data_IF_315609990046
#
_entry.id   IF_315609990046
#
_cell.length_a   1.000
_cell.length_b   1.000
_cell.length_c   1.000
_cell.angle_alpha   90.00
_cell.angle_beta   90.00
_cell.angle_gamma   90.00
#
_symmetry.space_group_name_H-M   'P 1'
#
loop_
_entity.id
_entity.type
_entity.pdbx_description
1 polymer ?
#
# COMPACT_ATOMS: atom_id res chain seq x y z
N UNK A 1 -19.87 -16.27 -14.42
CA UNK A 1 -19.53 -15.08 -13.60
C UNK A 1 -21.05 -14.06 -13.52
N UNK A 2 -21.72 -13.97 -12.51
CA UNK A 2 -23.10 -12.64 -12.30
C UNK A 2 -22.54 -11.33 -12.85
N UNK A 3 -23.21 -10.91 -14.26
CA UNK A 3 -23.02 -9.33 -14.62
C UNK A 3 -23.03 -8.51 -13.44
N UNK A 4 -21.90 -8.02 -12.64
CA UNK A 4 -21.70 -7.09 -12.38
C UNK A 4 -22.39 -5.69 -12.21
N UNK A 5 -23.56 -5.15 -11.54
CA UNK A 5 -24.47 -4.22 -11.88
C UNK A 5 -23.58 -2.78 -12.38
N UNK A 6 -23.87 -2.11 -13.44
CA UNK A 6 -23.28 -1.07 -13.61
C UNK A 6 -23.21 0.23 -12.47
N UNK A 7 -24.33 0.31 -11.61
CA UNK A 7 -24.52 1.33 -10.38
C UNK A 7 -22.85 0.81 -10.11
N UNK A 8 -22.84 -1.02 -8.52
CA UNK A 8 -22.17 -1.01 -8.13
C UNK A 8 -20.71 -0.82 -8.55
N UNK A 9 -20.20 -0.85 -10.41
CA UNK A 9 -19.09 -0.52 -10.81
C UNK A 9 -18.72 1.08 -11.03
N UNK A 10 -19.33 1.81 -10.20
CA UNK A 10 -19.48 3.54 -10.52
C UNK A 10 -19.34 3.43 -8.98
N UNK A 11 -20.18 2.93 -8.29
CA UNK A 11 -19.53 3.06 -6.73
C UNK A 11 -17.97 2.76 -6.25
N UNK A 12 -17.71 1.50 -6.48
CA UNK A 12 -16.36 0.73 -6.45
C UNK A 12 -15.35 2.22 -7.25
N UNK A 13 -15.27 2.42 -8.41
CA UNK A 13 -14.44 3.08 -8.97
C UNK A 13 -14.53 4.90 -8.10
N UNK A 14 -15.52 5.47 -7.42
CA UNK A 14 -15.94 6.41 -6.95
C UNK A 14 -14.43 6.12 -5.44
N UNK A 15 -14.95 4.86 -4.82
CA UNK A 15 -14.25 4.66 -3.64
C UNK A 15 -13.14 4.61 -3.45
N UNK A 16 -12.66 3.57 -5.00
CA UNK A 16 -11.12 4.14 -5.02
C UNK A 16 -10.52 5.22 -5.08
N UNK A 17 -10.98 6.03 -6.14
CA UNK A 17 -10.61 7.20 -6.22
C UNK A 17 -10.54 8.25 -5.06
N UNK A 18 -11.53 8.02 -4.01
CA UNK A 18 -11.76 8.34 -3.16
C UNK A 18 -10.48 8.05 -1.53
N UNK A 19 -10.42 6.88 -1.79
CA UNK A 19 -9.44 6.54 -1.19
C UNK A 19 -7.73 6.91 -1.59
N UNK A 20 -7.51 6.97 -2.75
CA UNK A 20 -6.07 7.57 -3.65
C UNK A 20 -6.06 9.11 -2.74
N UNK A 21 -7.01 10.04 -3.09
CA UNK A 21 -7.13 11.54 -2.60
C UNK A 21 -6.75 11.99 -0.96
N UNK A 22 -7.56 10.52 -0.48
CA UNK A 22 -7.20 10.64 0.97
C UNK A 22 -6.03 10.30 1.71
N UNK A 23 -5.56 9.27 0.88
CA UNK A 23 -4.26 8.80 1.02
C UNK A 23 -2.76 9.89 0.66
N UNK A 24 -2.97 10.35 -0.63
CA UNK A 24 -2.12 11.78 -0.89
C UNK A 24 -2.70 13.02 0.11
N UNK A 25 -3.68 13.25 0.25
CA UNK A 25 -4.17 14.53 0.64
C UNK A 25 -3.44 14.21 2.16
N UNK A 26 -3.89 13.75 3.03
CA UNK A 26 -2.85 13.19 3.99
C UNK A 26 -1.65 13.42 4.46
N UNK A 27 -0.56 12.67 3.19
CA UNK A 27 0.56 12.85 3.06
C UNK A 27 0.76 14.14 2.28
N UNK A 28 0.47 14.73 2.02
CA UNK A 28 1.04 16.19 1.54
C UNK A 28 0.64 16.98 2.83
N UNK A 29 -0.36 17.12 3.51
CA UNK A 29 -0.67 17.89 4.90
C UNK A 29 0.42 17.41 5.79
N UNK A 30 1.04 16.09 5.85
CA UNK A 30 1.91 15.71 7.16
C UNK A 30 3.19 16.18 6.38
N UNK A 31 3.43 16.63 5.35
CA UNK A 31 4.59 16.69 4.46
C UNK A 31 4.76 18.32 4.75
N UNK A 32 3.79 19.21 4.50
CA UNK A 32 3.44 20.86 4.95
C UNK A 32 4.05 20.94 6.55
N UNK A 33 3.25 20.04 7.38
CA UNK A 33 3.33 19.86 8.65
C UNK A 33 5.30 19.99 8.84
N UNK A 34 5.30 18.62 8.51
CA UNK A 34 7.07 18.90 8.37
C UNK A 34 8.00 19.86 8.29
N UNK A 35 7.68 20.65 7.08
CA UNK A 35 8.44 21.71 6.50
C UNK A 35 8.07 22.83 7.26
N UNK A 36 7.17 23.33 7.67
CA UNK A 36 7.00 23.99 8.90
C UNK A 36 7.88 23.85 10.17
N UNK A 37 7.63 22.67 10.82
CA UNK A 37 8.11 22.54 11.91
C UNK A 37 9.03 21.65 11.64
N UNK A 38 10.41 21.38 11.57
CA UNK A 38 10.60 20.25 11.22
C UNK A 38 11.47 19.71 12.55
N UNK A 39 11.81 18.45 12.08
CA UNK A 39 12.26 17.25 12.97
C UNK A 39 13.46 18.26 13.65
N UNK A 40 13.14 17.99 15.57
CA UNK A 40 14.42 18.26 15.90
C UNK A 40 15.74 17.29 15.54
N UNK A 41 17.18 18.26 15.75
CA UNK A 41 18.35 17.52 15.25
C UNK A 41 18.63 16.11 15.54
N UNK A 42 18.43 15.93 16.71
CA UNK A 42 18.67 15.04 17.81
C UNK A 42 18.25 13.96 17.65
N UNK A 43 16.84 14.01 16.71
CA UNK A 43 16.05 12.48 16.40
C UNK A 43 16.30 12.63 14.90
N UNK A 44 16.76 13.30 13.61
CA UNK A 44 16.83 13.50 12.91
C UNK A 44 17.53 12.53 11.88
N UNK A 45 18.27 11.43 12.38
CA UNK A 45 18.86 10.24 12.21
C UNK A 45 18.05 9.06 12.09
N UNK A 46 17.48 9.16 12.98
CA UNK A 46 16.01 7.86 12.82
C UNK A 46 14.84 8.79 12.07
N UNK A 47 14.61 9.55 12.64
CA UNK A 47 13.08 9.85 12.19
C UNK A 47 12.63 10.34 10.59
N UNK A 48 13.88 10.99 9.69
CA UNK A 48 14.32 11.03 8.50
C UNK A 48 13.86 9.81 7.80
N UNK A 49 14.80 8.44 7.85
CA UNK A 49 14.69 7.32 7.34
C UNK A 49 13.50 7.16 7.80
N UNK A 50 12.65 6.55 8.54
CA UNK A 50 11.25 6.24 8.88
C UNK A 50 9.96 7.04 8.19
N UNK A 51 10.46 8.19 7.73
CA UNK A 51 9.26 9.10 7.38
C UNK A 51 9.84 8.89 5.66
N UNK A 52 10.93 8.63 5.69
CA UNK A 52 11.16 8.87 3.83
C UNK A 52 10.90 7.23 3.66
N UNK A 53 10.60 6.09 4.24
CA UNK A 53 10.22 4.92 3.76
C UNK A 53 8.91 5.11 4.37
N UNK A 54 7.76 5.57 4.70
CA UNK A 54 6.80 6.38 4.86
C UNK A 54 6.05 6.19 3.50
N UNK A 55 7.05 7.60 2.95
CA UNK A 55 6.34 8.13 1.51
C UNK A 55 6.74 6.99 0.71
N UNK A 56 7.87 6.26 0.93
CA UNK A 56 8.16 4.97 -0.37
C UNK A 56 7.06 4.32 -0.22
N UNK A 57 6.53 4.09 0.75
CA UNK A 57 5.46 2.99 0.88
C UNK A 57 3.79 3.65 0.50
N UNK A 58 3.89 4.92 -0.06
CA UNK A 58 2.93 5.05 -0.60
C UNK A 58 2.51 4.78 -1.98
N UNK A 59 3.81 4.69 -2.47
CA UNK A 59 3.96 4.35 -4.02
C UNK A 59 3.08 2.88 -4.33
N UNK A 60 3.69 2.09 -3.72
CA UNK A 60 2.89 0.56 -3.85
C UNK A 60 1.35 0.55 -3.32
N UNK A 61 1.23 1.36 -2.89
CA UNK A 61 -0.44 1.45 -2.55
C UNK A 61 -0.76 2.33 -3.14
N UNK A 62 -0.45 3.51 -4.04
CA UNK A 62 -1.47 4.26 -5.04
C UNK A 62 -0.94 2.65 -6.45
N UNK A 63 0.20 2.57 -6.46
CA UNK A 63 0.20 1.32 -7.68
C UNK A 63 -0.99 0.57 -7.86
N UNK A 64 -1.28 -0.27 -6.61
CA UNK A 64 -2.23 -1.17 -6.35
C UNK A 64 -3.52 -0.66 -6.47
N UNK A 65 -4.21 0.77 -6.12
CA UNK A 65 -5.14 1.41 -6.55
C UNK A 65 -5.19 1.34 -7.98
N UNK A 66 -4.42 1.91 -8.46
CA UNK A 66 -4.58 1.83 -9.95
C UNK A 66 -5.04 0.55 -10.69
N UNK A 67 -3.93 -0.54 -10.26
CA UNK A 67 -4.51 -1.29 -11.00
C UNK A 67 -5.82 -2.05 -10.51
N UNK A 68 -6.23 -2.49 -9.38
CA UNK A 68 -7.83 -1.94 -9.41
C UNK A 68 -8.54 -1.41 -9.90
N UNK A 69 -8.47 -0.12 -9.96
CA UNK A 69 -9.35 0.76 -11.20
C UNK A 69 -8.96 0.37 -12.81
N UNK A 70 -8.14 -0.32 -12.95
CA UNK A 70 -7.85 -1.17 -14.38
C UNK A 70 -8.59 -2.50 -14.36
N UNK A 71 -8.64 -3.25 -13.58
CA UNK A 71 -9.79 -4.21 -13.42
C UNK A 71 -11.32 -3.84 -14.13
N UNK A 72 -11.60 -2.42 -13.11
CA UNK A 72 -12.97 -2.20 -13.14
C UNK A 72 -13.02 -1.40 -14.41
N UNK A 73 -11.88 -1.00 -15.34
CA UNK A 73 -12.45 -0.15 -16.46
C UNK A 73 -12.59 -1.12 -17.78
N UNK A 74 -11.95 -2.66 -17.78
CA UNK A 74 -12.08 -3.55 -18.58
C UNK A 74 -13.37 -4.17 -18.90
N UNK A 75 -13.66 -4.32 -19.95
CA UNK A 75 -14.60 -4.74 -21.05
C UNK A 75 -14.91 -6.70 -20.49
N UNK A 76 -16.07 -6.57 -20.08
CA UNK A 76 -15.83 -8.32 -19.50
C UNK A 76 -15.16 -9.70 -20.40
N UNK A 77 -15.10 -9.82 -21.84
CA UNK A 77 -14.58 -9.92 -22.75
C UNK A 77 -12.86 -10.00 -22.90
N UNK A 78 -12.43 -8.59 -22.19
CA UNK A 78 -11.10 -8.29 -22.11
C UNK A 78 -10.39 -8.42 -20.91
N UNK A 79 -11.01 -8.74 -20.23
CA UNK A 79 -11.06 -8.69 -18.65
C UNK A 79 -9.84 -9.97 -18.27
N UNK A 80 -9.92 -10.93 -19.20
CA UNK A 80 -9.60 -12.56 -18.91
C UNK A 80 -8.18 -12.20 -19.36
N UNK A 81 -7.52 -11.52 -20.65
CA UNK A 81 -6.03 -11.72 -20.74
C UNK A 81 -5.03 -10.72 -19.99
N UNK A 82 -6.18 -9.87 -19.67
CA UNK A 82 -5.43 -9.17 -18.68
C UNK A 82 -5.03 -8.67 -17.16
N UNK A 83 -6.00 -10.00 -16.52
CA UNK A 83 -6.56 -10.11 -15.30
C UNK A 83 -5.08 -10.86 -14.33
N UNK A 84 -4.23 -12.39 -14.78
CA UNK A 84 -3.21 -12.49 -14.89
C UNK A 84 -2.19 -11.84 -14.59
N UNK A 85 -2.08 -10.81 -15.08
CA UNK A 85 -0.61 -9.63 -15.62
C UNK A 85 -0.98 -8.55 -14.74
N UNK A 86 -2.34 -8.09 -13.90
CA UNK A 86 -2.33 -7.43 -13.27
C UNK A 86 -2.39 -8.06 -11.51
N UNK A 87 -2.70 -9.26 -11.64
CA UNK A 87 -2.97 -10.11 -10.03
C UNK A 87 -1.67 -10.44 -9.62
N UNK A 88 -0.04 -10.69 -10.66
CA UNK A 88 1.40 -10.99 -10.39
C UNK A 88 1.70 -9.57 -10.16
N UNK A 89 1.20 -8.54 -10.56
CA UNK A 89 1.74 -6.57 -10.61
C UNK A 89 1.35 -6.78 -9.03
N UNK A 90 0.18 -7.01 -8.68
CA UNK A 90 -0.55 -6.54 -7.32
C UNK A 90 0.26 -7.45 -6.15
N UNK A 91 0.46 -8.83 -6.18
CA UNK A 91 1.30 -9.83 -5.57
C UNK A 91 2.75 -8.79 -5.16
N UNK A 92 3.41 -8.46 -6.56
CA UNK A 92 4.65 -7.80 -6.18
C UNK A 92 4.82 -6.60 -5.35
N UNK A 93 3.70 -5.44 -6.05
CA UNK A 93 3.23 -4.16 -5.31
C UNK A 93 3.42 -4.72 -3.81
N UNK A 94 2.35 -5.65 -3.21
CA UNK A 94 2.27 -6.03 -1.58
C UNK A 94 3.47 -7.12 -1.05
N UNK A 95 4.37 -7.32 -1.90
CA UNK A 95 5.85 -7.56 -1.49
C UNK A 95 6.73 -6.68 -1.18
N UNK A 96 7.19 -5.48 -2.02
CA UNK A 96 7.57 -4.19 -1.69
C UNK A 96 7.20 -3.39 -0.95
N UNK A 97 5.57 -3.34 -0.74
CA UNK A 97 5.11 -2.64 0.58
C UNK A 97 5.60 -3.35 1.63
N UNK A 98 5.48 -4.30 2.05
CA UNK A 98 6.07 -5.39 3.19
C UNK A 98 7.24 -4.88 3.32
N UNK A 99 8.41 -4.80 2.46
CA UNK A 99 9.87 -4.82 2.46
C UNK A 99 10.25 -3.62 2.72
N UNK A 100 9.99 -2.46 2.28
CA UNK A 100 9.77 -1.07 2.86
C UNK A 100 9.33 -1.39 4.66
N UNK A 101 8.73 -1.93 5.11
CA UNK A 101 8.73 -1.86 6.36
C UNK A 101 9.50 -2.58 7.03
N UNK A 102 10.06 -3.62 6.50
CA UNK A 102 11.03 -4.63 7.44
C UNK A 102 12.06 -3.58 7.15
N UNK A 103 12.77 -3.04 6.08
CA UNK A 103 13.61 -2.30 6.53
C UNK A 103 13.94 -0.96 7.33
N UNK A 104 12.45 -1.09 7.72
CA UNK A 104 12.27 0.15 8.70
C UNK A 104 12.11 0.08 9.87
N UNK A 105 12.47 -1.08 10.40
CA UNK A 105 12.58 -1.89 11.70
C UNK A 105 13.65 -1.61 12.52
N UNK A 106 14.93 -1.25 11.93
CA UNK A 106 16.46 -0.92 12.69
C UNK A 106 15.95 0.05 13.11
N UNK A 107 15.21 1.21 12.44
CA UNK A 107 15.50 2.62 12.89
C UNK A 107 13.46 2.92 14.09
N UNK A 108 13.03 1.64 13.33
CA UNK A 108 12.00 2.28 14.73
C UNK A 108 12.33 1.12 16.13
N UNK A 109 13.53 0.12 15.98
CA UNK A 109 13.62 -0.35 17.38
C UNK A 109 14.35 0.30 18.32
N UNK A 110 15.63 1.79 17.47
CA UNK A 110 16.46 2.49 17.68
C UNK A 110 15.32 3.27 19.07
N UNK A 111 14.59 3.83 17.77
CA UNK A 111 13.32 5.20 17.91
C UNK A 111 13.13 4.51 20.01
N UNK A 112 11.97 3.69 19.04
CA UNK A 112 11.46 3.39 20.55
C UNK A 112 12.06 2.92 21.74
N UNK A 113 13.35 2.53 21.67
CA UNK A 113 14.43 2.55 23.14
C UNK A 113 14.51 3.89 23.96
N UNK A 114 14.97 4.70 22.67
CA UNK A 114 15.08 6.25 22.77
C UNK A 114 14.39 7.26 23.57
N UNK A 115 12.83 7.06 23.02
CA UNK A 115 11.26 7.01 23.35
C UNK A 115 10.91 7.05 24.48
N UNK A 116 11.45 5.63 25.25
CA UNK A 116 10.89 4.48 26.28
C UNK A 116 9.35 3.91 25.67
N UNK A 117 9.22 4.58 24.19
CA UNK A 117 7.59 4.17 23.49
C UNK A 117 7.68 2.51 22.77
N UNK A 118 7.59 1.58 23.30
CA UNK A 118 7.30 -0.23 22.93
C UNK A 118 6.30 0.03 22.06
N UNK A 119 5.44 0.59 22.23
CA UNK A 119 3.89 0.60 20.85
C UNK A 119 4.42 1.17 19.80
N UNK A 120 5.71 1.66 19.66
CA UNK A 120 5.85 1.75 18.16
C UNK A 120 6.53 0.73 17.21
N UNK A 121 7.07 0.15 18.24
CA UNK A 121 7.44 -1.37 17.44
C UNK A 121 6.07 -1.83 16.80
N UNK A 122 5.16 -2.15 17.11
CA UNK A 122 3.97 -2.45 17.04
C UNK A 122 3.47 -1.91 15.71
N UNK A 123 3.10 -0.41 15.55
CA UNK A 123 2.75 0.49 14.98
C UNK A 123 3.25 -0.04 13.66
N UNK A 124 5.02 0.21 13.49
CA UNK A 124 5.28 -0.01 12.11
C UNK A 124 5.55 -1.27 11.47
N UNK A 125 5.50 -2.49 12.40
CA UNK A 125 5.46 -3.73 12.34
C UNK A 125 3.85 -4.05 11.48
N UNK A 126 3.29 -3.87 12.45
CA UNK A 126 1.84 -4.36 11.71
C UNK A 126 1.61 -4.27 10.29
N UNK A 127 2.21 -2.90 9.32
CA UNK A 127 1.73 -2.82 7.63
C UNK A 127 2.33 -4.12 7.11
N UNK A 128 3.43 -5.14 8.05
CA UNK A 128 4.29 -6.23 7.52
C UNK A 128 3.20 -7.35 6.94
N UNK A 129 2.33 -7.37 8.46
CA UNK A 129 1.24 -8.73 8.64
C UNK A 129 0.48 -8.51 7.26
N UNK A 130 0.04 -6.61 7.06
CA UNK A 130 -0.95 -6.66 5.99
C UNK A 130 -0.69 -6.57 4.80
N UNK A 131 0.85 -6.42 4.53
CA UNK A 131 1.53 -6.44 3.31
C UNK A 131 1.59 -8.18 2.79
N UNK A 132 1.63 -9.00 3.80
CA UNK A 132 2.12 -10.30 3.73
C UNK A 132 0.98 -11.33 3.50
N UNK A 133 -0.33 -10.78 4.09
CA UNK A 133 -1.98 -11.29 3.83
C UNK A 133 -1.97 -10.98 2.64
N UNK A 134 -1.77 -9.49 1.93
CA UNK A 134 -2.55 -9.42 0.60
C UNK A 134 -1.55 -9.60 -0.35
N UNK A 135 -0.39 -9.98 0.02
CA UNK A 135 0.59 -10.79 -1.08
C UNK A 135 -0.27 -12.16 -1.02
N UNK A 136 -0.43 -12.90 0.31
CA UNK A 136 -0.78 -14.48 0.10
C UNK A 136 -2.33 -14.29 -1.14
N UNK A 137 -3.35 -13.25 -0.37
CA UNK A 137 -4.51 -13.01 -1.15
C UNK A 137 -4.29 -13.25 -2.86
N UNK A 138 -3.29 -11.67 -3.34
CA UNK A 138 -3.09 -12.01 -4.26
C UNK A 138 -2.62 -13.03 -5.13
N UNK A 139 -1.95 -13.88 -4.43
CA UNK A 139 -1.04 -15.55 -5.46
C UNK A 139 -1.97 -16.63 -5.57
N UNK A 140 -2.91 -16.43 -4.35
CA UNK A 140 -4.31 -16.94 -4.11
C UNK A 140 -5.18 -16.95 -5.93
N UNK A 141 -5.72 -15.36 -5.75
CA UNK A 141 -5.98 -15.30 -6.74
C UNK A 141 -5.68 -15.59 -8.26
N UNK A 142 -4.07 -15.39 -8.73
CA UNK A 142 -3.13 -15.32 -9.36
C UNK A 142 -2.90 -17.41 -9.78
N UNK A 143 -3.11 -17.84 -8.53
CA UNK A 143 -2.59 -19.51 -9.45
C UNK A 143 -4.49 -19.92 -9.76
N UNK A 144 -5.30 -19.65 -8.93
CA UNK A 144 -6.93 -19.83 -9.76
C UNK A 144 -7.23 -19.10 -11.34
N UNK A 145 -6.28 -18.31 -11.46
CA UNK A 145 -6.44 -17.70 -13.06
C UNK A 145 -5.97 -18.47 -13.64
N UNK A 146 -4.85 -19.05 -13.31
CA UNK A 146 -3.78 -19.89 -14.33
C UNK A 146 -4.05 -21.40 -14.66
N UNK A 147 -5.15 -21.76 -13.39
CA UNK A 147 -6.12 -22.94 -13.53
C UNK A 147 -7.09 -23.11 -14.50
N UNK A 148 -7.47 -21.93 -15.12
CA UNK A 148 -8.69 -21.92 -15.55
C UNK A 148 -8.25 -21.09 -17.38
N UNK A 149 -6.63 -21.09 -17.63
CA UNK A 149 -6.66 -21.08 -18.80
C UNK A 149 -6.08 -22.53 -19.46
#
# INVERSE_FOLDING_TARGET
MKKMNTWYRWYLKGFLVLLTVVIVGVSLMLLFSLLEEPVNPRYAGLLYPLIGGLYLSILPVIYLLQLMLSLLKERVDEVGKNRQRVWRKARAAAMVFSMIFVLMLPFTYRLADYDDAPGLILFFSLPILFGGAAYALFSLFLEKEQEHS
#
